data_IF_610361170929
#
_entry.id   IF_610361170929
#
_cell.length_a   1.000
_cell.length_b   1.000
_cell.length_c   1.000
_cell.angle_alpha   90.00
_cell.angle_beta   90.00
_cell.angle_gamma   90.00
#
_symmetry.space_group_name_H-M   'P 1'
#
loop_
_entity.id
_entity.type
_entity.pdbx_description
1 polymer ?
#
# COMPACT_ATOMS: atom_id res chain seq x y z
N UNK A 1 15.68 30.78 26.39
CA UNK A 1 15.98 30.38 24.65
C UNK A 1 14.73 29.76 24.03
N UNK A 2 13.24 29.84 24.37
CA UNK A 2 12.50 30.31 23.02
C UNK A 2 12.80 29.45 21.76
N UNK A 3 11.73 29.09 20.73
CA UNK A 3 10.49 29.56 21.13
C UNK A 3 9.53 28.08 19.49
N UNK A 4 8.53 27.32 20.55
CA UNK A 4 8.16 26.39 19.27
C UNK A 4 7.29 27.39 18.47
N UNK A 5 7.42 26.95 17.24
CA UNK A 5 6.27 27.74 16.11
C UNK A 5 5.54 26.66 15.89
N UNK A 6 4.37 27.07 16.11
CA UNK A 6 2.75 26.97 15.99
C UNK A 6 2.74 28.15 14.97
N UNK A 7 2.19 28.02 13.86
CA UNK A 7 0.77 28.98 13.25
C UNK A 7 0.76 28.00 11.72
N UNK A 8 -0.47 27.24 11.63
CA UNK A 8 -1.61 28.00 11.15
C UNK A 8 -2.95 27.87 10.85
N UNK A 9 -3.74 28.21 12.02
CA UNK A 9 -5.12 28.06 12.18
C UNK A 9 -5.75 29.24 11.23
N UNK A 10 -6.30 28.64 9.79
CA UNK A 10 -6.80 29.31 8.87
C UNK A 10 -8.15 29.87 9.21
N UNK A 11 -8.16 30.68 10.57
CA UNK A 11 -10.20 31.50 11.01
C UNK A 11 -10.13 32.01 9.62
N UNK A 12 -11.26 31.85 8.90
CA UNK A 12 -12.30 32.10 7.68
C UNK A 12 -13.02 33.43 8.74
N UNK A 13 -13.14 34.47 7.73
CA UNK A 13 -13.94 35.45 8.19
C UNK A 13 -15.72 35.01 8.25
N UNK A 14 -16.26 35.64 9.12
CA UNK A 14 -17.81 35.39 9.67
C UNK A 14 -18.22 36.91 9.32
N UNK A 15 -19.24 36.49 7.86
CA UNK A 15 -19.73 38.29 6.85
C UNK A 15 -21.29 37.36 7.67
N UNK A 16 -21.37 38.71 8.89
CA UNK A 16 -22.94 39.00 9.59
C UNK A 16 -23.57 39.71 8.51
N UNK A 17 -24.51 39.16 7.52
CA UNK A 17 -25.54 39.71 6.68
C UNK A 17 -26.44 39.93 7.70
N UNK A 18 -27.24 40.95 8.13
CA UNK A 18 -27.58 41.72 8.52
C UNK A 18 -29.07 41.93 7.77
N UNK A 19 -29.86 41.63 7.49
CA UNK A 19 -31.32 42.03 6.87
C UNK A 19 -31.91 43.62 6.95
N UNK A 20 -32.35 44.04 5.70
CA UNK A 20 -32.67 45.26 5.05
C UNK A 20 -34.13 44.70 5.55
N UNK A 21 -35.09 44.79 5.77
CA UNK A 21 -36.75 45.49 5.68
C UNK A 21 -37.18 45.88 4.52
N UNK A 22 -37.75 45.54 3.46
CA UNK A 22 -38.63 46.50 2.92
C UNK A 22 -39.67 45.87 1.84
N UNK A 23 -40.82 46.66 2.07
CA UNK A 23 -42.65 46.24 1.83
C UNK A 23 -42.79 44.89 0.40
N UNK A 24 -44.09 44.45 0.95
CA UNK A 24 -45.34 44.09 -0.24
C UNK A 24 -44.60 44.13 -2.09
N UNK A 25 -45.10 42.84 -2.34
CA UNK A 25 -45.06 42.97 -4.10
C UNK A 25 -45.22 41.27 -4.82
N UNK A 26 -46.59 41.30 -4.90
CA UNK A 26 -47.42 39.79 -5.59
C UNK A 26 -46.41 39.78 -7.09
N UNK A 27 -45.77 38.47 -6.85
CA UNK A 27 -45.82 37.62 -8.30
C UNK A 27 -45.03 36.82 -8.74
N UNK A 28 -45.48 36.22 -9.23
CA UNK A 28 -45.40 34.51 -10.02
C UNK A 28 -44.49 33.76 -9.43
N UNK A 29 -44.30 32.84 -8.93
CA UNK A 29 -43.18 31.51 -8.68
C UNK A 29 -43.49 30.95 -9.56
N UNK A 30 -42.32 30.89 -10.63
CA UNK A 30 -42.28 30.05 -11.43
C UNK A 30 -40.70 28.93 -11.15
N UNK A 31 -41.39 27.71 -10.68
CA UNK A 31 -40.21 26.84 -10.41
C UNK A 31 -39.04 26.94 -11.49
N UNK A 32 -37.77 27.70 -11.41
CA UNK A 32 -36.71 27.29 -12.17
C UNK A 32 -36.21 26.23 -11.11
N UNK A 33 -36.02 24.25 -12.16
CA UNK A 33 -35.19 23.74 -11.69
C UNK A 33 -33.62 24.24 -11.91
N UNK A 34 -33.07 24.46 -10.96
CA UNK A 34 -31.38 24.87 -10.85
C UNK A 34 -31.44 23.62 -11.20
N UNK A 35 -30.48 23.84 -12.38
CA UNK A 35 -29.36 22.61 -12.58
C UNK A 35 -27.78 22.93 -11.96
N UNK A 36 -27.92 21.55 -11.10
CA UNK A 36 -26.66 21.53 -10.03
C UNK A 36 -25.58 21.50 -11.10
N UNK A 37 -24.64 21.70 -11.45
CA UNK A 37 -23.48 20.84 -12.06
C UNK A 37 -23.00 20.05 -11.61
N UNK A 38 -22.52 18.90 -12.03
CA UNK A 38 -22.08 18.28 -11.06
C UNK A 38 -20.50 18.52 -10.97
N UNK A 39 -20.37 18.13 -9.35
CA UNK A 39 -18.98 18.92 -8.83
C UNK A 39 -17.93 17.68 -9.58
N UNK A 40 -17.17 18.64 -10.11
CA UNK A 40 -15.61 17.30 -9.94
C UNK A 40 -15.03 16.49 -8.76
N UNK A 41 -15.50 15.03 -8.86
CA UNK A 41 -14.68 14.38 -7.83
C UNK A 41 -12.99 14.34 -7.73
N UNK A 42 -12.93 13.89 -7.03
CA UNK A 42 -11.38 13.95 -7.26
C UNK A 42 -11.48 12.15 -7.72
N UNK A 43 -10.57 11.94 -8.35
CA UNK A 43 -9.98 9.90 -8.85
C UNK A 43 -9.90 9.37 -7.60
N UNK A 44 -11.32 8.61 -6.95
CA UNK A 44 -10.50 7.48 -5.91
C UNK A 44 -9.77 6.65 -6.36
N UNK A 45 -8.83 6.93 -6.13
CA UNK A 45 -7.41 6.28 -5.70
C UNK A 45 -7.66 5.57 -4.30
N UNK A 46 -7.00 3.95 -4.72
CA UNK A 46 -7.50 3.07 -3.83
C UNK A 46 -6.52 3.53 -2.63
N UNK A 47 -7.59 3.51 -1.12
CA UNK A 47 -6.40 3.74 0.15
C UNK A 47 -5.18 3.21 0.15
N UNK A 48 -4.02 3.79 0.85
CA UNK A 48 -3.07 3.01 0.83
C UNK A 48 -3.02 1.86 1.53
N UNK A 49 -4.07 1.55 2.39
CA UNK A 49 -3.93 0.24 3.35
C UNK A 49 -4.63 -0.72 2.30
N UNK A 50 -5.54 -0.33 1.53
CA UNK A 50 -6.04 -1.55 0.81
C UNK A 50 -5.07 -2.04 -0.16
N UNK A 51 -4.17 -1.32 -0.79
CA UNK A 51 -3.00 -1.39 -1.83
C UNK A 51 -1.97 -2.40 -1.18
N UNK A 52 -1.73 -2.13 0.28
CA UNK A 52 -0.88 -2.84 1.08
C UNK A 52 -1.52 -4.43 1.48
N UNK A 53 -2.97 -4.27 1.81
CA UNK A 53 -3.77 -5.53 1.99
C UNK A 53 -3.90 -6.55 0.37
N UNK A 54 -4.06 -6.26 -0.61
CA UNK A 54 -3.93 -6.51 -1.85
C UNK A 54 -2.77 -7.17 -2.47
N UNK A 55 -1.67 -6.52 -2.06
CA UNK A 55 0.07 -7.05 -2.15
C UNK A 55 0.52 -7.68 -1.96
N UNK A 56 -0.19 -7.84 -0.20
CA UNK A 56 -0.22 -9.25 0.91
C UNK A 56 -0.92 -10.12 0.01
N UNK A 57 -1.70 -10.42 0.00
CA UNK A 57 -2.16 -11.25 -0.97
C UNK A 57 -1.87 -11.81 -1.78
N UNK A 58 -1.42 -10.57 -2.84
CA UNK A 58 -0.96 -10.75 -3.98
C UNK A 58 0.33 -11.99 -3.79
N UNK A 59 1.64 -11.31 -2.95
CA UNK A 59 2.41 -12.13 -2.39
C UNK A 59 2.40 -13.45 -1.75
N UNK A 60 1.33 -13.65 -0.87
CA UNK A 60 1.23 -14.79 -0.05
C UNK A 60 0.67 -16.04 -1.41
N UNK A 61 0.10 -15.75 -2.47
CA UNK A 61 -0.81 -16.48 -3.90
C UNK A 61 0.53 -17.11 -4.00
N UNK A 62 1.42 -16.06 -5.13
CA UNK A 62 2.49 -16.09 -5.90
C UNK A 62 3.92 -16.50 -5.56
N UNK A 63 3.80 -15.69 -4.25
CA UNK A 63 5.67 -15.66 -4.01
C UNK A 63 5.75 -16.31 -2.46
N UNK A 64 4.96 -16.47 -2.03
CA UNK A 64 5.29 -16.80 -0.07
C UNK A 64 5.88 -18.34 -0.15
N UNK A 65 5.16 -19.13 -0.75
CA UNK A 65 5.76 -20.63 -1.07
C UNK A 65 7.15 -20.88 -1.18
N UNK A 66 7.44 -20.07 -2.07
CA UNK A 66 9.14 -19.91 -2.10
C UNK A 66 10.17 -18.63 -0.88
N UNK A 67 9.10 -17.75 -0.82
CA UNK A 67 9.66 -16.70 -0.40
C UNK A 67 9.11 -16.39 1.13
N UNK A 68 8.50 -16.66 0.96
CA UNK A 68 7.80 -16.44 2.86
C UNK A 68 8.68 -16.27 4.13
N UNK A 69 8.44 -15.93 5.17
CA UNK A 69 9.14 -15.54 6.48
C UNK A 69 8.58 -17.14 7.20
N UNK A 70 9.97 -18.03 7.43
CA UNK A 70 9.87 -19.31 8.54
C UNK A 70 10.85 -20.05 8.79
N UNK A 71 10.85 -20.94 9.81
CA UNK A 71 12.17 -21.52 10.04
C UNK A 71 12.42 -22.44 8.72
N UNK A 72 13.79 -21.85 8.13
CA UNK A 72 14.58 -23.03 7.33
C UNK A 72 14.99 -24.36 8.16
N UNK A 73 14.60 -24.87 9.44
CA UNK A 73 14.93 -25.50 10.50
C UNK A 73 13.93 -26.38 10.77
N UNK A 74 13.78 -27.69 9.95
CA UNK A 74 13.90 -28.98 10.92
C UNK A 74 12.50 -29.52 10.46
N UNK A 75 11.36 -28.91 9.88
CA UNK A 75 10.32 -29.73 9.14
C UNK A 75 9.28 -28.82 8.25
N UNK A 76 9.73 -27.90 8.12
CA UNK A 76 9.05 -26.79 7.47
C UNK A 76 8.89 -27.19 5.78
N UNK A 77 8.32 -26.67 4.88
CA UNK A 77 8.05 -26.47 3.88
C UNK A 77 9.15 -25.64 3.03
N UNK A 78 9.73 -26.69 2.20
CA UNK A 78 10.99 -25.82 1.80
C UNK A 78 10.62 -24.65 1.24
N UNK A 79 11.82 -23.74 1.69
CA UNK A 79 11.42 -22.29 0.87
C UNK A 79 12.71 -21.90 -0.08
N UNK A 80 12.56 -22.43 -1.08
CA UNK A 80 13.72 -22.43 -2.08
C UNK A 80 14.47 -21.11 -1.99
N UNK A 81 13.59 -20.27 -1.95
CA UNK A 81 13.61 -18.70 -2.26
C UNK A 81 14.32 -17.85 -1.44
N UNK A 82 13.67 -18.20 -0.30
CA UNK A 82 14.46 -17.43 1.06
C UNK A 82 15.92 -18.43 1.64
N UNK A 83 16.15 -19.67 1.03
CA UNK A 83 17.50 -19.92 1.52
C UNK A 83 18.19 -19.86 0.67
N UNK A 84 18.07 -19.65 -1.03
CA UNK A 84 19.00 -19.16 -1.79
C UNK A 84 19.79 -17.80 -1.34
N UNK A 85 18.63 -17.00 -0.83
CA UNK A 85 18.78 -15.75 -0.61
C UNK A 85 19.67 -15.80 1.29
N UNK A 86 19.67 -16.41 1.80
CA UNK A 86 20.10 -17.02 3.06
C UNK A 86 21.51 -17.68 2.49
N UNK A 87 22.07 -17.86 1.84
CA UNK A 87 23.38 -18.31 1.48
C UNK A 87 23.85 -17.07 0.65
N UNK A 88 23.36 -16.41 -0.36
CA UNK A 88 23.65 -15.04 -1.02
C UNK A 88 24.61 -14.09 -0.45
N UNK A 89 23.35 -13.91 0.92
CA UNK A 89 23.54 -12.73 1.78
C UNK A 89 24.33 -13.23 3.12
N UNK A 90 24.79 -14.24 3.32
CA UNK A 90 25.10 -15.03 4.86
C UNK A 90 26.25 -14.26 5.36
N UNK A 91 26.88 -13.22 4.47
CA UNK A 91 27.71 -12.64 4.78
C UNK A 91 27.61 -10.70 5.32
N UNK A 92 26.52 -10.70 4.27
CA UNK A 92 25.66 -9.53 4.38
C UNK A 92 24.87 -9.00 5.37
N UNK A 93 24.51 -7.93 5.62
CA UNK A 93 23.40 -7.08 6.70
C UNK A 93 22.09 -7.19 5.88
N UNK A 94 21.76 -8.11 4.90
CA UNK A 94 20.55 -8.00 3.84
C UNK A 94 20.02 -9.63 4.07
N UNK A 95 18.32 -9.13 4.97
CA UNK A 95 17.88 -10.28 5.29
C UNK A 95 17.51 -11.79 3.78
N UNK A 96 17.00 -12.41 4.62
CA UNK A 96 16.81 -13.06 3.40
C UNK A 96 15.41 -13.51 2.98
N UNK A 97 14.82 -12.84 3.97
CA UNK A 97 12.80 -12.87 3.79
C UNK A 97 13.02 -11.59 3.17
N UNK A 98 12.36 -11.58 2.45
CA UNK A 98 11.81 -10.59 1.25
C UNK A 98 11.09 -9.48 1.99
N UNK A 99 9.88 -9.66 3.00
CA UNK A 99 9.15 -9.26 3.82
C UNK A 99 10.23 -7.98 4.78
N UNK A 100 11.33 -8.42 5.05
CA UNK A 100 11.85 -7.88 5.82
C UNK A 100 12.91 -6.79 5.05
N UNK A 101 13.15 -6.67 3.84
CA UNK A 101 13.73 -6.22 3.09
C UNK A 101 13.52 -4.62 2.36
N UNK A 102 14.05 -3.27 3.01
CA UNK A 102 13.96 -2.46 2.91
C UNK A 102 14.38 -1.52 1.23
N UNK A 103 15.41 -2.57 1.13
CA UNK A 103 16.44 -2.03 -0.30
C UNK A 103 15.35 -2.43 -1.75
N UNK A 104 14.36 -2.97 -1.64
CA UNK A 104 13.22 -3.50 -3.17
C UNK A 104 12.51 -1.98 -3.42
N UNK A 105 13.48 -2.33 -4.59
CA UNK A 105 12.79 -1.31 -5.76
C UNK A 105 11.51 -1.82 -6.39
N UNK A 106 10.76 -0.83 -6.82
CA UNK A 106 9.49 -1.32 -7.73
C UNK A 106 10.23 -1.63 -8.77
N UNK A 107 11.29 -1.50 -9.76
CA UNK A 107 11.73 -1.55 -11.10
C UNK A 107 12.51 -2.86 -10.94
N UNK A 108 13.21 -3.25 -9.48
CA UNK A 108 13.98 -4.47 -9.34
C UNK A 108 13.32 -5.58 -9.00
N UNK A 109 11.97 -5.51 -8.38
CA UNK A 109 10.78 -6.06 -7.95
C UNK A 109 10.40 -6.96 -9.64
N UNK A 110 9.85 -5.82 -10.65
CA UNK A 110 9.03 -6.17 -11.54
C UNK A 110 10.32 -6.73 -12.71
N UNK A 111 11.80 -6.34 -12.51
CA UNK A 111 12.68 -7.11 -13.26
C UNK A 111 12.86 -8.43 -13.15
N UNK A 112 12.65 -8.75 -11.42
CA UNK A 112 13.33 -9.90 -11.19
C UNK A 112 11.62 -11.05 -11.53
N UNK A 113 10.96 -10.57 -11.35
CA UNK A 113 9.14 -11.22 -11.71
C UNK A 113 9.28 -11.54 -12.66
N UNK A 114 9.75 -10.52 -13.55
CA UNK A 114 9.14 -10.34 -14.99
C UNK A 114 10.11 -11.72 -16.03
N UNK A 115 11.76 -11.50 -15.47
CA UNK A 115 12.47 -12.17 -16.46
C UNK A 115 13.37 -13.44 -15.85
N UNK A 116 13.15 -13.49 -14.06
CA UNK A 116 13.58 -14.48 -13.35
C UNK A 116 14.98 -13.89 -12.93
N UNK A 117 15.45 -15.13 -11.90
CA UNK A 117 16.60 -14.60 -11.67
C UNK A 117 17.32 -16.09 -10.79
N UNK A 118 18.18 -17.01 -11.55
CA UNK A 118 19.19 -18.10 -11.15
C UNK A 118 18.09 -18.73 -11.00
N UNK A 119 17.47 -19.92 -10.41
CA UNK A 119 16.46 -20.79 -10.00
C UNK A 119 15.28 -20.30 -9.80
N UNK A 120 14.98 -19.22 -10.00
CA UNK A 120 13.33 -18.78 -9.21
C UNK A 120 12.92 -18.08 -10.97
N UNK A 121 11.88 -19.34 -11.59
CA UNK A 121 11.00 -18.83 -12.51
C UNK A 121 10.36 -17.28 -12.63
N UNK A 122 10.93 -16.80 -14.58
CA UNK A 122 9.95 -15.73 -14.37
C UNK A 122 8.47 -15.77 -14.30
N UNK A 123 7.60 -14.82 -13.78
CA UNK A 123 5.94 -14.81 -13.66
C UNK A 123 5.85 -13.75 -14.82
N UNK A 124 4.73 -14.29 -15.09
CA UNK A 124 3.71 -13.99 -16.94
C UNK A 124 2.44 -12.37 -16.19
N UNK A 125 2.53 -11.83 -16.80
CA UNK A 125 1.18 -11.25 -16.61
C UNK A 125 0.10 -11.68 -16.00
N UNK A 126 -0.16 -13.04 -16.50
CA UNK A 126 -1.34 -14.07 -16.39
C UNK A 126 -1.54 -14.49 -14.77
N UNK A 127 0.06 -14.57 -14.23
CA UNK A 127 0.19 -14.84 -13.14
C UNK A 127 0.12 -14.17 -12.00
N UNK A 128 0.82 -12.82 -12.19
CA UNK A 128 1.04 -11.24 -11.59
C UNK A 128 0.70 -10.41 -12.46
N UNK A 129 -0.36 -9.86 -12.44
CA UNK A 129 -0.81 -8.69 -13.13
C UNK A 129 0.52 -7.05 -12.82
N UNK A 130 0.52 -6.36 -13.74
CA UNK A 130 1.13 -4.81 -13.28
C UNK A 130 0.74 -4.05 -12.13
N UNK A 131 -0.79 -4.14 -11.77
CA UNK A 131 -1.27 -3.63 -10.73
C UNK A 131 -0.83 -4.66 -9.31
N UNK A 132 -1.04 -5.91 -9.21
CA UNK A 132 -0.62 -6.90 -8.12
C UNK A 132 0.62 -6.53 -7.79
N UNK A 133 2.30 -6.02 -9.39
CA UNK A 133 3.33 -5.82 -8.63
C UNK A 133 3.34 -4.68 -7.70
N UNK A 134 2.58 -3.26 -8.43
CA UNK A 134 2.83 -2.14 -7.89
C UNK A 134 2.01 -3.13 -6.29
N UNK A 135 0.94 -3.45 -5.82
CA UNK A 135 0.20 -3.76 -4.75
C UNK A 135 1.68 -4.34 -3.76
N UNK A 136 2.21 -5.55 -4.51
CA UNK A 136 3.51 -6.17 -3.44
C UNK A 136 4.97 -5.10 -3.17
N UNK A 137 4.77 -4.03 -4.24
CA UNK A 137 5.63 -3.11 -3.77
C UNK A 137 5.59 -2.40 -2.65
N UNK A 138 4.44 -1.90 -2.29
CA UNK A 138 3.32 -1.45 -1.31
C UNK A 138 3.30 -2.10 0.02
N UNK A 139 3.10 -3.57 -0.51
CA UNK A 139 3.08 -4.55 0.68
C UNK A 139 4.94 -4.49 1.21
N UNK A 140 5.75 -4.29 1.04
CA UNK A 140 7.00 -4.84 0.89
C UNK A 140 7.45 -3.34 1.74
N UNK A 141 7.48 -2.09 1.61
CA UNK A 141 7.66 -0.86 1.87
C UNK A 141 6.74 -0.72 3.28
N UNK A 142 5.66 -1.48 3.52
CA UNK A 142 4.75 -1.56 4.61
C UNK A 142 5.76 -2.00 5.72
N UNK A 143 5.55 -3.83 5.38
CA UNK A 143 6.40 -4.79 5.73
C UNK A 143 7.77 -4.57 6.56
N UNK A 144 8.74 -3.95 5.45
CA UNK A 144 10.13 -3.89 6.08
C UNK A 144 10.19 -2.54 7.32
N UNK A 145 9.37 -2.10 7.59
CA UNK A 145 9.00 -1.19 8.58
C UNK A 145 9.13 -1.96 10.19
N UNK A 146 8.85 -3.19 9.84
CA UNK A 146 8.64 -4.13 10.84
C UNK A 146 9.09 -5.30 11.20
N UNK A 147 10.30 -5.52 11.00
CA UNK A 147 11.38 -6.57 10.15
C UNK A 147 10.62 -7.66 11.49
N UNK A 148 10.80 -7.41 12.42
CA UNK A 148 10.28 -8.57 13.49
C UNK A 148 8.87 -8.83 14.22
N UNK A 149 8.14 -8.62 13.01
CA UNK A 149 7.07 -8.81 12.77
C UNK A 149 6.78 -9.80 12.59
N UNK A 150 5.16 -10.47 12.94
CA UNK A 150 4.78 -12.01 13.21
C UNK A 150 4.99 -11.99 11.69
N UNK A 151 5.43 -13.48 11.73
CA UNK A 151 5.95 -14.51 10.72
C UNK A 151 3.66 -15.21 9.96
N UNK A 152 3.64 -14.30 8.77
CA UNK A 152 2.39 -14.70 8.20
C UNK A 152 2.70 -16.19 7.64
N UNK A 153 1.87 -16.84 7.74
CA UNK A 153 1.77 -18.41 7.29
C UNK A 153 0.93 -18.39 6.24
N UNK A 154 0.44 -18.25 5.48
CA UNK A 154 -1.02 -18.11 4.35
C UNK A 154 -1.95 -17.18 4.73
N UNK A 155 -3.07 -16.96 4.47
CA UNK A 155 -3.88 -15.94 3.95
C UNK A 155 -4.62 -15.28 5.28
N UNK A 156 -4.59 -16.36 5.99
CA UNK A 156 -5.34 -15.74 7.45
C UNK A 156 -4.20 -16.32 9.06
N UNK A 157 -2.95 -16.95 8.70
CA UNK A 157 -2.12 -17.66 9.87
C UNK A 157 -1.05 -16.97 10.12
N UNK A 158 -1.32 -16.08 11.20
CA UNK A 158 -0.08 -15.00 11.84
C UNK A 158 0.58 -16.19 13.07
N UNK A 159 1.63 -16.31 12.81
CA UNK A 159 1.92 -17.23 13.92
C UNK A 159 3.16 -15.92 14.38
N UNK A 160 3.36 -15.72 15.96
CA UNK A 160 4.33 -14.79 16.94
C UNK A 160 5.20 -15.66 16.62
N UNK A 161 6.64 -14.73 16.82
CA UNK A 161 7.84 -14.78 16.15
C UNK A 161 8.31 -15.64 17.73
#
# INVERSE_FOLDING_TARGET
MAESISVNAWKGRIVKVALGLMLLGTAGVVSGFAMQSPTPQKPNLPHESDLVTQGRLAFERNCAACHAKGPSEGRVPLLPGTFALSLKYRDDKIPAALEDRSDLTPEYIETVVRHGIFSMPPLGKTDVSDQELIAIGAYFRESSKNPNGPIRTGPNKVIDR
#
